data_IF_766884660829
#
_entry.id   IF_766884660829
#
_cell.length_a   1.000
_cell.length_b   1.000
_cell.length_c   1.000
_cell.angle_alpha   90.00
_cell.angle_beta   90.00
_cell.angle_gamma   90.00
#
_symmetry.space_group_name_H-M   'P 1'
#
loop_
_entity.id
_entity.type
_entity.pdbx_description
1 polymer ?
#
# COMPACT_ATOMS: atom_id res chain seq x y z
N UNK A 1 22.52 -13.57 11.15
CA UNK A 1 21.78 -13.90 9.94
C UNK A 1 22.41 -14.63 9.08
N UNK A 2 21.56 -15.54 8.58
CA UNK A 2 22.08 -16.53 7.76
C UNK A 2 21.02 -16.58 6.11
N UNK A 3 22.20 -17.03 5.14
CA UNK A 3 21.01 -17.19 3.97
C UNK A 3 21.37 -18.95 3.70
N UNK A 4 19.70 -19.63 3.60
CA UNK A 4 20.45 -20.71 2.18
C UNK A 4 19.70 -20.90 1.13
N UNK A 5 20.04 -21.79 0.66
CA UNK A 5 19.92 -21.91 -1.27
C UNK A 5 19.02 -23.12 -1.48
N UNK A 6 17.76 -22.99 -1.22
CA UNK A 6 17.24 -24.68 -1.06
C UNK A 6 16.40 -25.11 -2.42
N UNK A 7 17.67 -25.02 -3.39
CA UNK A 7 16.48 -25.12 -5.15
C UNK A 7 15.98 -24.01 -5.60
N UNK A 8 14.61 -24.27 -5.10
CA UNK A 8 13.36 -23.07 -5.51
C UNK A 8 13.13 -22.15 -4.63
N UNK A 9 13.99 -22.14 -3.72
CA UNK A 9 14.23 -20.74 -2.44
C UNK A 9 15.33 -20.52 -2.13
N UNK A 10 15.04 -19.27 -1.89
CA UNK A 10 15.99 -18.25 -1.18
C UNK A 10 15.39 -18.05 0.35
N UNK A 11 16.33 -18.45 1.44
CA UNK A 11 15.57 -18.33 2.61
C UNK A 11 16.55 -17.63 3.35
N UNK A 12 16.04 -16.20 3.95
CA UNK A 12 17.17 -15.69 5.26
C UNK A 12 16.44 -16.08 6.02
N UNK A 13 17.32 -16.84 7.18
CA UNK A 13 17.45 -17.08 8.55
C UNK A 13 18.13 -16.05 9.51
N UNK A 14 17.38 -15.47 10.44
CA UNK A 14 17.09 -14.58 11.52
C UNK A 14 17.50 -15.03 12.97
N UNK A 15 17.44 -14.27 13.94
CA UNK A 15 17.09 -15.15 15.56
C UNK A 15 15.12 -14.92 15.44
N UNK A 16 14.75 -16.18 15.20
CA UNK A 16 13.06 -15.91 15.52
C UNK A 16 12.49 -15.64 14.29
N UNK A 17 12.85 -15.82 13.00
CA UNK A 17 12.58 -15.58 11.80
C UNK A 17 13.29 -16.32 10.76
N UNK A 18 12.21 -16.59 9.90
CA UNK A 18 12.85 -16.47 8.47
C UNK A 18 11.58 -16.39 6.87
N UNK A 19 12.40 -15.62 6.50
CA UNK A 19 11.61 -15.08 5.15
C UNK A 19 12.72 -15.67 3.78
N UNK A 20 11.24 -16.87 3.50
CA UNK A 20 11.75 -17.44 2.07
C UNK A 20 11.60 -16.43 0.50
N UNK A 21 12.27 -16.56 -0.41
CA UNK A 21 12.28 -15.87 -1.43
C UNK A 21 12.03 -17.12 -2.46
N UNK A 22 10.84 -17.32 -2.92
CA UNK A 22 10.63 -18.01 -4.37
C UNK A 22 11.74 -17.65 -5.18
N UNK A 23 12.15 -18.88 -6.08
CA UNK A 23 12.91 -18.43 -6.95
C UNK A 23 12.87 -17.98 -8.39
N UNK A 24 11.07 -18.71 -8.78
CA UNK A 24 10.85 -18.46 -9.54
C UNK A 24 10.10 -17.16 -10.25
N UNK A 25 9.43 -16.50 -8.75
CA UNK A 25 8.71 -15.00 -8.78
C UNK A 25 9.82 -14.08 -8.41
N UNK A 26 10.40 -14.63 -7.29
CA UNK A 26 11.42 -13.69 -6.56
C UNK A 26 10.98 -13.33 -5.50
N UNK A 27 9.60 -13.16 -4.80
CA UNK A 27 8.61 -12.73 -3.94
C UNK A 27 9.28 -13.81 -2.82
N UNK A 28 8.62 -12.94 -1.95
CA UNK A 28 8.55 -13.89 -0.08
C UNK A 28 7.50 -14.34 -0.16
N UNK A 29 7.65 -15.61 0.04
CA UNK A 29 6.41 -16.74 0.53
C UNK A 29 6.47 -16.59 1.55
N UNK A 30 5.11 -17.38 2.70
CA UNK A 30 5.31 -17.59 4.10
C UNK A 30 6.58 -17.40 4.71
N UNK A 31 6.44 -16.35 5.11
CA UNK A 31 7.85 -15.39 5.74
C UNK A 31 6.79 -15.77 7.49
N UNK A 32 7.92 -16.34 8.64
CA UNK A 32 7.78 -16.61 9.70
C UNK A 32 8.27 -15.99 10.66
N UNK A 33 7.38 -15.59 11.83
CA UNK A 33 8.05 -15.15 13.23
C UNK A 33 7.89 -16.11 14.35
N UNK A 34 8.73 -16.77 14.87
CA UNK A 34 8.23 -17.34 16.19
C UNK A 34 7.42 -18.87 15.39
N UNK A 35 7.82 -18.91 14.38
CA UNK A 35 7.18 -20.08 13.61
C UNK A 35 5.65 -20.05 12.96
N UNK A 36 4.89 -18.69 13.23
CA UNK A 36 3.51 -18.63 12.69
C UNK A 36 4.36 -17.39 11.44
N UNK A 37 3.11 -17.28 10.39
CA UNK A 37 3.29 -16.90 8.77
C UNK A 37 2.88 -15.69 9.08
N UNK A 38 3.52 -14.19 9.16
CA UNK A 38 3.16 -13.35 9.14
C UNK A 38 2.77 -12.47 7.48
N UNK A 39 3.49 -13.02 6.70
CA UNK A 39 3.35 -12.61 5.44
C UNK A 39 3.27 -13.69 4.56
N UNK A 40 2.36 -13.89 3.51
CA UNK A 40 1.84 -15.12 2.76
C UNK A 40 2.56 -15.13 1.59
N UNK A 41 2.59 -13.80 0.63
CA UNK A 41 2.94 -13.19 -0.04
C UNK A 41 3.19 -12.04 -0.71
N UNK A 42 4.57 -11.55 -1.15
CA UNK A 42 4.43 -9.91 -2.00
C UNK A 42 5.93 -9.93 -1.87
N UNK A 43 6.55 -8.54 -2.12
CA UNK A 43 5.96 -7.44 -2.54
C UNK A 43 5.31 -7.25 -3.27
N UNK A 44 3.90 -6.77 -3.49
CA UNK A 44 3.37 -6.66 -5.15
C UNK A 44 3.67 -4.57 -5.29
N UNK A 45 3.37 -4.65 -6.47
CA UNK A 45 3.24 -3.58 -6.84
C UNK A 45 1.72 -2.98 -6.89
N UNK A 46 1.83 -2.11 -6.02
CA UNK A 46 0.02 -1.29 -6.15
C UNK A 46 0.15 0.08 -7.20
N UNK A 47 -0.03 0.18 -8.09
CA UNK A 47 -0.55 1.44 -9.24
C UNK A 47 -1.49 1.83 -9.80
N UNK A 48 -2.04 2.49 -9.47
CA UNK A 48 -3.10 3.07 -9.91
C UNK A 48 -3.49 4.83 -10.79
N UNK A 49 -3.18 4.24 -12.05
CA UNK A 49 -3.31 5.52 -12.76
C UNK A 49 -4.28 5.78 -13.81
N UNK A 50 -5.26 6.87 -13.55
CA UNK A 50 -6.45 7.77 -14.18
C UNK A 50 -5.48 7.96 -15.55
N UNK A 51 -5.85 7.33 -16.94
CA UNK A 51 -5.57 8.06 -17.98
C UNK A 51 -6.09 8.98 -18.31
N UNK A 52 -7.58 9.40 -17.92
CA UNK A 52 -8.15 10.69 -18.62
C UNK A 52 -8.14 11.37 -17.79
N UNK A 53 -7.49 12.69 -18.40
CA UNK A 53 -7.23 14.08 -18.05
C UNK A 53 -8.35 15.25 -18.33
N UNK A 54 -9.28 14.29 -17.78
CA UNK A 54 -11.00 14.80 -17.56
C UNK A 54 -10.48 15.24 -16.65
N UNK A 55 -11.86 16.37 -16.44
CA UNK A 55 -12.51 16.80 -15.12
C UNK A 55 -13.20 16.08 -14.36
N UNK A 56 -13.30 15.36 -13.35
CA UNK A 56 -13.79 14.47 -12.38
C UNK A 56 -15.29 14.01 -13.06
N UNK A 57 -16.43 15.10 -13.15
CA UNK A 57 -17.44 14.26 -14.04
C UNK A 57 -17.43 13.39 -14.83
N UNK A 58 -16.48 13.80 -15.91
CA UNK A 58 -16.50 13.11 -16.99
C UNK A 58 -15.56 11.95 -16.54
N UNK A 59 -14.68 11.78 -15.70
CA UNK A 59 -13.81 10.40 -15.16
C UNK A 59 -14.93 9.27 -14.68
N UNK A 60 -15.98 9.83 -14.54
CA UNK A 60 -17.03 8.86 -13.87
C UNK A 60 -17.85 8.01 -14.93
N UNK A 61 -18.19 8.62 -16.13
CA UNK A 61 -18.59 8.43 -17.49
C UNK A 61 -17.49 7.42 -18.59
N UNK A 62 -16.02 7.23 -18.27
CA UNK A 62 -15.23 6.86 -19.19
C UNK A 62 -14.01 6.48 -18.05
N UNK A 63 -14.40 5.40 -17.63
CA UNK A 63 -13.59 4.14 -16.89
C UNK A 63 -12.14 3.88 -17.51
N UNK A 64 -11.58 4.55 -17.96
CA UNK A 64 -9.85 4.51 -18.84
C UNK A 64 -9.14 4.63 -17.61
N UNK A 65 -8.39 3.61 -16.93
CA UNK A 65 -7.77 3.44 -15.72
C UNK A 65 -6.06 2.31 -16.55
N UNK A 66 -5.07 2.80 -15.89
CA UNK A 66 -4.35 1.86 -15.50
C UNK A 66 -4.44 0.92 -14.32
N UNK A 67 -4.45 -0.04 -13.72
CA UNK A 67 -3.76 -0.57 -12.34
C UNK A 67 -3.05 -2.09 -12.12
N UNK A 68 -2.44 -1.96 -11.60
CA UNK A 68 -1.54 -3.35 -11.38
C UNK A 68 -2.36 -4.27 -10.55
N UNK A 69 -1.97 -5.66 -10.87
CA UNK A 69 -2.43 -6.87 -10.12
C UNK A 69 -1.48 -7.48 -10.12
N UNK A 70 -1.27 -8.71 -8.95
CA UNK A 70 -0.58 -9.67 -8.61
C UNK A 70 0.02 -10.80 -9.23
N UNK A 71 -1.32 -10.38 -10.25
CA UNK A 71 -1.47 -11.95 -11.52
C UNK A 71 0.00 -10.96 -13.08
N UNK A 72 -0.48 -9.64 -13.08
CA UNK A 72 0.58 -9.05 -14.18
C UNK A 72 2.16 -9.00 -13.67
N UNK A 73 2.38 -9.87 -12.71
CA UNK A 73 4.40 -9.58 -12.28
C UNK A 73 4.79 -10.71 -13.01
N UNK A 74 5.57 -10.45 -13.53
CA UNK A 74 6.56 -11.36 -14.38
C UNK A 74 8.20 -10.80 -14.15
N UNK A 75 8.73 -11.76 -13.20
CA UNK A 75 10.30 -11.32 -12.97
C UNK A 75 11.18 -11.41 -14.36
N UNK A 76 11.77 -10.56 -13.90
CA UNK A 76 12.95 -10.76 -15.00
C UNK A 76 14.51 -10.92 -14.44
N UNK A 77 14.72 -10.41 -13.27
CA UNK A 77 15.78 -10.86 -12.34
C UNK A 77 15.70 -11.03 -10.81
N UNK A 78 16.80 -11.83 -10.34
CA UNK A 78 16.43 -12.09 -8.55
C UNK A 78 17.97 -12.66 -8.39
N UNK A 79 18.47 -11.36 -7.85
CA UNK A 79 19.97 -11.52 -7.19
C UNK A 79 20.11 -11.81 -5.52
N UNK A 80 20.58 -11.87 -4.53
CA UNK A 80 21.08 -11.45 -3.78
C UNK A 80 22.78 -11.58 -3.25
N UNK A 81 22.85 -10.88 -1.70
CA UNK A 81 24.07 -10.91 -1.24
C UNK A 81 23.82 -10.43 0.26
N UNK A 82 24.89 -11.14 1.14
CA UNK A 82 24.59 -11.27 2.17
C UNK A 82 25.81 -10.59 2.75
N UNK A 83 25.77 -9.22 3.74
CA UNK A 83 27.08 -8.92 4.67
C UNK A 83 26.94 -9.30 5.79
N UNK A 84 27.80 -8.66 6.54
CA UNK A 84 27.56 -9.49 7.94
C UNK A 84 26.53 -9.22 8.85
N UNK A 85 25.60 -8.14 8.95
CA UNK A 85 23.98 -7.84 9.92
C UNK A 85 22.89 -7.78 8.90
N UNK A 86 23.23 -7.79 7.75
CA UNK A 86 22.06 -7.66 6.50
C UNK A 86 22.14 -8.53 5.40
N UNK A 87 20.91 -8.89 4.34
CA UNK A 87 20.67 -9.43 3.36
C UNK A 87 20.27 -8.17 2.47
N UNK A 88 20.81 -8.58 1.55
CA UNK A 88 20.19 -7.30 0.32
C UNK A 88 19.51 -8.36 -1.34
N UNK A 89 18.64 -7.99 -1.79
CA UNK A 89 18.15 -8.82 -2.56
C UNK A 89 17.64 -7.63 -3.45
N UNK A 90 18.32 -8.47 -4.68
CA UNK A 90 17.48 -7.67 -5.78
C UNK A 90 17.03 -7.86 -7.14
N UNK A 91 15.62 -7.31 -7.22
CA UNK A 91 14.52 -8.10 -7.94
C UNK A 91 14.15 -7.15 -8.90
N UNK A 92 14.33 -7.54 -9.96
CA UNK A 92 13.56 -6.92 -11.49
C UNK A 92 12.29 -7.77 -11.98
N UNK A 93 11.51 -6.87 -12.70
CA UNK A 93 10.07 -7.54 -13.40
C UNK A 93 9.79 -6.58 -14.14
N UNK A 94 8.48 -7.05 -14.47
CA UNK A 94 7.32 -5.90 -14.96
C UNK A 94 6.01 -6.59 -14.38
N UNK A 95 5.23 -5.41 -14.02
CA UNK A 95 3.80 -5.26 -14.49
C UNK A 95 2.78 -4.39 -15.48
N UNK A 96 2.83 -5.92 -16.35
CA UNK A 96 2.39 -5.43 -17.89
C UNK A 96 3.26 -4.65 -18.55
N UNK A 97 3.11 -3.74 -19.09
CA UNK A 97 4.28 -2.56 -19.72
C UNK A 97 5.42 -1.54 -18.56
N UNK A 98 4.62 -1.89 -16.91
CA UNK A 98 5.63 -1.01 -16.32
C UNK A 98 7.21 -1.73 -16.31
N UNK A 99 8.31 -1.58 -15.83
CA UNK A 99 9.30 -2.14 -15.32
C UNK A 99 9.33 -1.40 -13.82
N UNK A 100 9.87 -2.44 -13.14
CA UNK A 100 9.67 -2.10 -11.46
C UNK A 100 10.77 -3.12 -11.23
N UNK A 101 11.93 -2.31 -10.39
CA UNK A 101 12.90 -2.81 -10.30
C UNK A 101 12.70 -2.57 -8.19
N UNK A 102 13.08 -3.62 -7.67
CA UNK A 102 12.79 -3.89 -6.25
C UNK A 102 14.37 -3.98 -4.89
N UNK A 103 14.31 -3.31 -4.43
CA UNK A 103 15.78 -3.41 -3.70
C UNK A 103 14.98 -3.45 -2.07
N UNK A 104 15.48 -5.06 -1.75
CA UNK A 104 14.93 -5.50 -0.60
C UNK A 104 16.16 -5.40 0.53
N UNK A 105 16.15 -5.29 1.86
CA UNK A 105 16.79 -5.45 2.74
C UNK A 105 16.36 -5.90 3.72
N UNK A 106 16.66 -7.06 4.56
CA UNK A 106 16.97 -7.65 5.74
C UNK A 106 17.84 -7.76 6.64
N UNK A 107 17.47 -6.98 7.68
CA UNK A 107 18.50 -6.68 8.58
C UNK A 107 18.73 -8.03 9.74
N UNK A 108 19.70 -8.30 10.67
CA UNK A 108 19.45 -9.13 11.59
C UNK A 108 18.62 -8.54 12.87
N UNK A 109 17.84 -7.85 12.72
CA UNK A 109 16.83 -7.53 13.92
C UNK A 109 15.26 -7.88 13.52
N UNK A 110 15.91 -8.54 12.07
CA UNK A 110 14.09 -8.80 11.97
C UNK A 110 13.64 -7.84 10.56
N UNK A 111 14.03 -6.58 10.43
CA UNK A 111 13.88 -5.12 9.83
C UNK A 111 13.68 -6.09 8.11
N UNK A 112 12.38 -5.41 7.85
CA UNK A 112 12.02 -5.58 6.48
C UNK A 112 11.84 -3.92 5.53
N UNK A 113 13.01 -3.73 4.93
CA UNK A 113 13.13 -2.71 3.99
C UNK A 113 12.91 -2.98 2.85
N UNK A 114 12.18 -2.10 2.13
CA UNK A 114 11.79 -1.90 0.49
C UNK A 114 11.59 -1.01 -0.18
N UNK A 115 12.58 -0.28 -0.77
CA UNK A 115 12.99 0.38 -2.08
C UNK A 115 12.19 0.04 -3.50
N UNK A 116 11.12 0.84 -4.38
CA UNK A 116 11.13 0.17 -5.44
C UNK A 116 11.22 1.96 -6.25
N UNK A 117 11.80 1.37 -7.40
CA UNK A 117 11.25 2.34 -9.01
C UNK A 117 10.74 1.96 -9.94
N UNK A 118 10.25 2.53 -10.65
CA UNK A 118 9.27 2.43 -11.88
C UNK A 118 9.40 3.03 -12.71
N UNK A 119 9.51 2.37 -13.90
CA UNK A 119 9.83 3.02 -15.21
C UNK A 119 8.26 2.42 -16.30
N UNK A 120 8.45 3.62 -17.59
CA UNK A 120 7.01 3.44 -18.27
C UNK A 120 5.73 3.60 -17.70
N UNK A 121 5.74 3.96 -16.82
CA UNK A 121 3.98 4.12 -15.96
C UNK A 121 3.52 5.09 -17.12
N UNK A 122 2.02 5.06 -17.47
CA UNK A 122 1.18 5.41 -18.28
C UNK A 122 1.45 7.05 -17.77
N UNK A 123 0.94 7.98 -19.08
CA UNK A 123 1.00 9.27 -18.40
C UNK A 123 -0.54 9.32 -18.10
N UNK A 124 -0.86 10.26 -17.43
CA UNK A 124 -2.10 10.06 -16.07
C UNK A 124 -2.69 10.75 -14.52
N UNK A 125 -3.19 10.91 -14.19
CA UNK A 125 -3.77 11.48 -12.95
C UNK A 125 -3.29 9.99 -11.91
N UNK A 126 -1.84 9.90 -11.19
CA UNK A 126 -1.58 8.97 -10.79
C UNK A 126 -2.32 9.22 -9.25
N UNK A 127 -3.13 8.32 -8.71
CA UNK A 127 -4.03 7.88 -8.02
C UNK A 127 -3.66 7.47 -6.42
N UNK A 128 -2.73 5.90 -6.79
CA UNK A 128 -2.34 5.44 -5.69
C UNK A 128 -1.01 5.14 -6.28
N UNK A 129 0.07 4.79 -5.71
CA UNK A 129 1.40 4.08 -5.85
C UNK A 129 1.70 3.33 -4.37
N UNK A 130 2.47 2.36 -4.42
CA UNK A 130 2.55 1.76 -3.14
C UNK A 130 2.91 0.24 -3.30
N UNK A 131 2.98 -0.44 -1.99
CA UNK A 131 3.13 -2.26 -2.46
C UNK A 131 1.98 -2.93 -1.45
N UNK A 132 1.53 -3.69 -1.78
CA UNK A 132 0.81 -4.58 -1.03
C UNK A 132 1.17 -6.13 -0.95
N UNK A 133 0.70 -6.80 0.18
CA UNK A 133 1.41 -8.10 0.67
C UNK A 133 0.31 -8.53 0.98
N UNK A 134 0.22 -10.08 1.04
CA UNK A 134 -1.22 -10.75 1.55
C UNK A 134 -0.09 -11.44 2.50
N UNK A 135 -1.28 -11.56 3.55
CA UNK A 135 -1.36 -11.68 4.71
C UNK A 135 -2.22 -12.41 5.37
N UNK A 136 -1.88 -13.73 6.47
CA UNK A 136 -2.67 -14.25 7.06
C UNK A 136 -3.82 -14.23 8.17
N UNK A 137 -4.81 -14.76 8.17
CA UNK A 137 -6.19 -13.47 8.79
C UNK A 137 -5.91 -13.80 10.29
N UNK A 138 -4.83 -14.42 10.51
CA UNK A 138 -4.40 -14.29 12.24
C UNK A 138 -3.72 -12.93 12.17
N UNK A 139 -3.30 -11.97 11.31
CA UNK A 139 -2.64 -10.99 11.24
C UNK A 139 -4.44 -10.13 11.00
N UNK A 140 -5.24 -9.47 12.21
CA UNK A 140 -6.25 -8.86 12.00
C UNK A 140 -6.05 -7.37 12.42
N UNK A 141 -4.50 -7.09 12.94
CA UNK A 141 -4.60 -5.67 13.45
C UNK A 141 -3.71 -4.90 12.96
N UNK A 142 -3.72 -3.79 12.34
CA UNK A 142 -3.22 -3.11 11.38
C UNK A 142 -2.61 -1.58 12.45
N UNK A 143 -1.20 -0.95 12.71
CA UNK A 143 -0.68 0.11 13.66
C UNK A 143 -0.29 0.81 12.56
N UNK A 144 -0.69 2.07 12.55
CA UNK A 144 0.66 2.63 11.07
C UNK A 144 0.51 3.87 11.94
N UNK A 145 2.16 4.49 10.73
CA UNK A 145 2.78 6.02 11.30
C UNK A 145 3.02 6.46 10.09
N UNK A 146 2.72 7.26 9.39
CA UNK A 146 3.19 7.66 8.10
C UNK A 146 3.38 9.49 8.24
N UNK A 147 4.36 9.62 7.30
CA UNK A 147 4.35 11.39 7.04
C UNK A 147 3.27 12.16 6.37
N UNK A 148 2.83 13.26 6.81
CA UNK A 148 1.85 13.65 6.27
C UNK A 148 2.10 15.32 6.40
N UNK A 149 1.58 15.94 5.49
CA UNK A 149 1.71 17.62 6.48
C UNK A 149 0.92 18.40 7.35
N UNK A 150 -0.28 17.63 6.98
CA UNK A 150 -1.46 17.59 8.15
C UNK A 150 -2.32 16.92 8.05
N UNK A 151 -3.21 16.65 9.55
CA UNK A 151 -4.06 15.88 9.56
C UNK A 151 -5.70 16.62 9.41
N UNK A 152 -6.22 16.31 9.28
CA UNK A 152 -7.65 16.74 8.93
C UNK A 152 -8.94 15.95 10.07
N UNK A 153 -8.34 14.59 9.59
CA UNK A 153 -8.88 13.36 10.49
C UNK A 153 -8.75 13.18 11.59
N UNK A 154 -9.96 12.22 12.28
CA UNK A 154 -9.84 12.31 13.52
C UNK A 154 -8.74 11.08 14.09
N UNK A 155 -8.27 11.04 15.24
CA UNK A 155 -7.31 10.50 15.45
C UNK A 155 -8.04 8.99 15.58
N UNK A 156 -7.11 7.69 14.36
CA UNK A 156 -7.61 6.10 14.28
C UNK A 156 -8.30 6.41 13.55
N UNK A 157 -8.77 7.26 12.45
CA UNK A 157 -9.19 6.76 11.14
C UNK A 157 -8.32 6.90 10.31
N UNK A 158 -8.88 5.85 9.22
CA UNK A 158 -7.81 5.22 8.38
C UNK A 158 -6.42 6.63 7.71
N UNK A 159 -7.62 7.50 7.23
CA UNK A 159 -7.14 8.67 6.47
C UNK A 159 -5.85 9.65 7.46
N UNK A 160 -6.09 9.24 8.72
CA UNK A 160 -5.09 9.84 9.88
C UNK A 160 -3.66 9.58 9.20
N UNK A 161 -2.81 10.44 10.31
CA UNK A 161 -1.26 10.16 10.09
C UNK A 161 -0.93 9.28 11.15
N UNK A 162 -1.47 8.87 11.81
CA UNK A 162 -1.32 7.58 13.19
C UNK A 162 -3.15 6.85 13.15
N UNK A 163 -2.63 5.55 13.59
CA UNK A 163 -3.93 5.41 13.90
C UNK A 163 -3.78 3.96 13.81
N UNK A 164 -5.17 2.77 14.64
CA UNK A 164 -5.11 1.24 14.93
C UNK A 164 -6.13 1.33 14.21
N UNK A 165 -6.16 0.14 13.28
CA UNK A 165 -7.74 -0.34 13.30
C UNK A 165 -7.57 -2.21 12.88
N UNK A 166 -9.02 -2.48 13.20
CA UNK A 166 -8.82 -4.16 13.41
C UNK A 166 -9.82 -4.67 12.53
N UNK A 167 -9.40 -5.87 11.49
CA UNK A 167 -10.06 -5.77 10.40
C UNK A 167 -11.31 -5.90 10.72
N UNK A 168 -11.74 -6.90 12.18
CA UNK A 168 -13.22 -7.48 12.52
C UNK A 168 -13.99 -5.77 12.85
N UNK A 169 -13.48 -4.86 14.41
CA UNK A 169 -13.71 -3.63 14.21
C UNK A 169 -14.26 -2.67 13.41
N UNK A 170 -13.43 -2.42 12.43
CA UNK A 170 -13.39 -1.41 11.23
C UNK A 170 -14.64 -1.30 10.25
N UNK A 171 -15.10 -2.91 10.25
CA UNK A 171 -16.62 -3.34 9.53
C UNK A 171 -17.77 -2.54 10.47
N UNK A 172 -17.29 -2.42 11.79
CA UNK A 172 -18.81 -2.43 12.54
C UNK A 172 -18.88 -0.82 12.46
N UNK A 173 -17.57 0.27 12.61
CA UNK A 173 -17.66 1.32 13.04
C UNK A 173 -17.54 2.23 11.99
N UNK A 174 -16.93 2.15 10.81
CA UNK A 174 -16.51 2.79 10.15
C UNK A 174 -17.19 3.21 8.63
N UNK A 175 -17.80 1.84 8.67
CA UNK A 175 -18.87 2.52 6.97
C UNK A 175 -20.10 2.11 7.26
N UNK A 176 -20.70 2.91 6.80
CA UNK A 176 -22.07 3.28 6.65
C UNK A 176 -22.86 4.39 8.24
N UNK A 177 -21.52 4.26 9.37
CA UNK A 177 -22.59 5.10 10.10
C UNK A 177 -22.37 7.02 9.62
N UNK A 178 -22.79 7.40 9.78
CA UNK A 178 -23.35 8.79 9.60
C UNK A 178 -22.69 9.66 10.34
N UNK A 179 -21.77 10.46 10.18
CA UNK A 179 -20.91 11.22 10.83
C UNK A 179 -21.43 11.81 11.95
N UNK A 180 -21.35 11.84 13.28
CA UNK A 180 -22.05 12.40 14.43
C UNK A 180 -21.54 14.11 14.12
N UNK A 181 -20.76 14.16 13.33
CA UNK A 181 -20.14 15.80 13.24
C UNK A 181 -20.32 16.16 11.87
N UNK A 182 -20.54 17.41 11.49
CA UNK A 182 -20.81 17.83 10.34
C UNK A 182 -19.45 18.11 8.90
N UNK A 183 -17.84 17.68 9.58
CA UNK A 183 -16.98 17.17 8.94
C UNK A 183 -17.34 16.43 7.75
N UNK A 184 -18.21 15.11 8.20
CA UNK A 184 -18.48 14.15 7.54
C UNK A 184 -19.48 14.20 6.17
N UNK A 185 -20.12 15.05 6.53
CA UNK A 185 -20.98 15.60 5.14
C UNK A 185 -20.64 16.42 4.30
N UNK A 186 -19.48 17.10 4.85
CA UNK A 186 -19.01 18.05 3.98
C UNK A 186 -17.58 17.17 3.57
N UNK A 187 -17.11 16.33 3.67
CA UNK A 187 -16.21 15.49 3.12
C UNK A 187 -17.15 14.71 2.02
N UNK A 188 -18.58 14.36 2.33
CA UNK A 188 -19.19 14.07 1.28
C UNK A 188 -19.56 14.60 0.19
N UNK A 189 -19.90 15.98 0.22
CA UNK A 189 -20.08 16.76 -0.55
C UNK A 189 -18.47 16.89 -1.49
N UNK A 190 -17.01 17.31 -0.51
CA UNK A 190 -15.91 17.29 -1.40
C UNK A 190 -16.01 16.06 -2.50
N UNK A 191 -16.45 14.86 -1.99
CA UNK A 191 -16.35 13.88 -2.53
C UNK A 191 -16.63 14.09 -4.47
N UNK A 192 -17.58 14.71 -4.56
CA UNK A 192 -19.03 15.42 -5.62
C UNK A 192 -18.38 16.55 -6.13
N UNK A 193 -17.37 16.73 -4.71
CA UNK A 193 -16.65 18.22 -5.70
C UNK A 193 -16.81 18.33 -7.05
N UNK A 194 -16.05 17.25 -8.09
CA UNK A 194 -15.74 17.81 -9.49
C UNK A 194 -17.36 18.00 -10.04
N UNK A 195 -18.54 17.55 -9.49
CA UNK A 195 -19.67 17.71 -10.30
C UNK A 195 -20.17 18.53 -9.71
N UNK A 196 -19.78 19.17 -8.61
CA UNK A 196 -20.54 20.44 -7.91
C UNK A 196 -19.86 21.68 -8.13
N UNK A 197 -18.32 21.13 -8.97
CA UNK A 197 -17.63 22.38 -9.23
C UNK A 197 -18.46 23.28 -9.64
N UNK A 198 -19.49 23.61 -10.27
CA UNK A 198 -20.36 24.81 -10.30
C UNK A 198 -21.47 24.83 -9.40
N UNK A 199 -21.71 24.40 -8.66
CA UNK A 199 -22.57 24.34 -7.44
C UNK A 199 -21.91 24.43 -5.81
N UNK A 200 -20.43 23.99 -5.69
CA UNK A 200 -19.60 24.74 -4.54
C UNK A 200 -19.52 25.21 -3.90
N UNK A 201 -20.52 26.23 -3.65
CA UNK A 201 -20.27 27.70 -2.99
C UNK A 201 -20.40 27.78 -1.77
N UNK A 202 -20.76 26.31 -1.34
CA UNK A 202 -20.83 26.37 0.07
C UNK A 202 -19.91 25.22 0.71
N UNK A 203 -19.85 23.75 0.17
CA UNK A 203 -18.98 22.44 0.43
C UNK A 203 -18.08 22.39 1.12
N UNK A 204 -17.29 23.61 0.12
CA UNK A 204 -15.78 23.91 0.60
C UNK A 204 -15.27 24.33 1.88
N UNK A 205 -16.07 25.20 2.35
CA UNK A 205 -15.98 25.96 3.40
C UNK A 205 -16.57 25.28 4.34
N UNK A 206 -17.86 24.78 4.38
CA UNK A 206 -18.23 23.42 5.50
C UNK A 206 -17.29 22.64 5.80
N UNK A 207 -16.92 21.95 4.99
CA UNK A 207 -15.84 20.78 4.53
C UNK A 207 -14.39 21.70 5.51
N UNK A 208 -14.32 22.45 5.54
CA UNK A 208 -12.84 22.86 6.12
C UNK A 208 -13.06 23.76 7.24
N UNK A 209 -14.64 23.94 8.14
CA UNK A 209 -15.03 24.03 9.32
C UNK A 209 -15.10 22.64 10.29
N UNK A 210 -15.68 21.71 9.25
CA UNK A 210 -15.56 19.92 9.84
C UNK A 210 -14.42 19.62 10.11
N UNK A 211 -13.58 19.91 8.97
CA UNK A 211 -12.09 19.76 9.62
C UNK A 211 -11.66 20.24 10.59
N UNK A 212 -11.68 21.30 11.17
CA UNK A 212 -11.06 22.07 12.29
C UNK A 212 -11.62 21.80 13.55
N UNK A 213 -12.77 21.44 13.22
CA UNK A 213 -13.57 21.04 15.01
C UNK A 213 -13.31 19.35 15.09
N UNK A 214 -12.49 19.19 13.99
CA UNK A 214 -11.99 17.65 14.45
C UNK A 214 -10.52 17.48 15.04
N UNK A 215 -9.95 18.74 14.54
CA UNK A 215 -8.49 18.93 14.83
C UNK A 215 -7.91 19.11 16.40
#
# INVERSE_FOLDING_TARGET
LSVTDEGDKVIVHGNGFEIPFDKETGLIVNATVGGEVIIEKGPFLNLYVNLNHLTGAEVRKTANHFATSDIDWKKKSFDYSQQKDEVCISLTGTYREVNVDFDIKVTSAGELSINYRTEGVPNGFLRETGLSFYLPHSIHQLNWRRKGYWNYYPVGAFAGNEGEASLYESQQKGYGEKPVQSWQVDTHNYYYWADAGANCKEPLTQMAKGMKAVS
#
